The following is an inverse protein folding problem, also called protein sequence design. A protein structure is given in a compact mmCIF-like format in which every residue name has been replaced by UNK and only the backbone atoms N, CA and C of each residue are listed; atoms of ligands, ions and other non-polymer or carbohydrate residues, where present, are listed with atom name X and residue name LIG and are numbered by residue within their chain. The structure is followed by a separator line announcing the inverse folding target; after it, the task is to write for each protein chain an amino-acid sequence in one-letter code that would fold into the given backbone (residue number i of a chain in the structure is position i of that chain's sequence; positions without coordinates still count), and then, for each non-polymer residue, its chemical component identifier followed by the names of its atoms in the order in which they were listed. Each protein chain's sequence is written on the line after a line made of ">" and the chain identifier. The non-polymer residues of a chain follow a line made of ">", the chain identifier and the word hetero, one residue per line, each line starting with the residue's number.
data_IF_660374745257
#
_entry.id   IF_660374745257
#
_cell.length_a   1.000
_cell.length_b   1.000
_cell.length_c   1.000
_cell.angle_alpha   90.00
_cell.angle_beta   90.00
_cell.angle_gamma   90.00
#
_symmetry.space_group_name_H-M   'P 1'
#
loop_
_entity.id
_entity.type
_entity.pdbx_description
1 polymer ?
#
# COMPACT_ATOMS: atom_id res chain seq x y z
N UNK A 1 5.48 26.20 -10.72
CA UNK A 1 3.98 25.36 -10.35
C UNK A 1 4.17 24.93 -9.22
N UNK A 2 2.93 25.49 -8.41
CA UNK A 2 2.66 24.60 -7.45
C UNK A 2 2.46 23.31 -7.32
N UNK A 3 3.24 22.62 -6.56
CA UNK A 3 3.00 21.64 -6.35
C UNK A 3 1.61 20.70 -5.85
N UNK A 4 0.87 19.86 -6.41
CA UNK A 4 0.04 19.17 -6.32
C UNK A 4 -0.09 18.54 -4.99
N UNK A 5 -0.71 18.86 -3.98
CA UNK A 5 -0.85 18.04 -2.82
C UNK A 5 -2.11 16.66 -2.80
N UNK A 6 -2.02 15.80 -3.12
CA UNK A 6 -2.60 14.53 -3.03
C UNK A 6 -2.87 14.47 -1.34
N UNK A 7 -4.35 14.81 -1.16
CA UNK A 7 -4.82 14.80 0.39
C UNK A 7 -6.09 13.63 -0.13
N UNK A 8 -6.19 12.80 0.58
CA UNK A 8 -6.82 11.88 1.37
C UNK A 8 -7.74 12.14 2.23
N UNK A 9 -8.99 12.15 2.42
CA UNK A 9 -9.54 12.18 3.98
C UNK A 9 -10.93 11.91 3.88
N UNK A 10 -11.12 10.62 4.93
CA UNK A 10 -12.12 9.93 5.24
C UNK A 10 -12.77 10.27 6.48
N UNK A 11 -14.06 10.14 6.86
CA UNK A 11 -15.17 10.12 7.69
C UNK A 11 -15.72 8.72 7.54
N UNK A 12 -16.26 8.36 9.09
CA UNK A 12 -17.38 7.31 9.72
C UNK A 12 -17.24 5.82 8.75
N UNK A 13 -16.18 5.31 9.71
CA UNK A 13 -16.23 4.11 9.74
C UNK A 13 -17.14 3.24 9.16
N UNK A 14 -16.99 2.29 7.89
CA UNK A 14 -17.33 0.98 7.80
C UNK A 14 -16.28 0.79 6.24
N UNK A 15 -15.01 0.02 6.86
CA UNK A 15 -13.67 0.09 6.83
C UNK A 15 -14.17 -1.35 5.75
N UNK A 16 -13.90 -1.46 4.35
CA UNK A 16 -13.72 -1.34 3.04
C UNK A 16 -13.05 -0.73 2.08
N UNK A 17 -11.66 -0.29 2.43
CA UNK A 17 -11.33 1.18 1.50
C UNK A 17 -10.11 -0.10 0.24
N UNK A 18 -10.86 -0.11 -0.61
CA UNK A 18 -9.86 -0.62 -1.68
C UNK A 18 -9.32 0.56 -2.51
N UNK A 19 -8.22 1.03 -2.80
CA UNK A 19 -7.93 2.09 -3.87
C UNK A 19 -7.22 1.28 -4.93
N UNK A 20 -6.99 2.08 -5.85
CA UNK A 20 -6.16 2.02 -6.90
C UNK A 20 -5.49 3.79 -7.42
N UNK A 21 -4.37 3.59 -7.24
CA UNK A 21 -2.97 4.74 -7.76
C UNK A 21 -2.46 4.41 -8.68
N UNK A 22 -2.14 5.10 -9.83
CA UNK A 22 -1.73 5.02 -10.83
C UNK A 22 -0.15 5.84 -10.50
N UNK A 23 0.78 5.31 -10.38
CA UNK A 23 2.26 5.49 -10.10
C UNK A 23 2.92 5.93 -10.96
N UNK A 24 3.73 6.89 -11.48
CA UNK A 24 4.38 7.32 -12.34
C UNK A 24 5.45 7.53 -11.70
N UNK A 25 6.77 7.24 -11.92
CA UNK A 25 8.01 7.52 -11.38
C UNK A 25 8.39 6.71 -9.84
N UNK A 26 9.81 6.89 -9.15
CA UNK A 26 10.02 6.40 -8.14
C UNK A 26 9.54 7.20 -7.24
N UNK A 27 8.31 8.25 -6.84
CA UNK A 27 7.91 9.06 -5.78
C UNK A 27 6.98 8.14 -5.16
N UNK A 28 7.04 8.40 -3.50
CA UNK A 28 6.94 7.34 -2.70
C UNK A 28 5.31 8.21 -2.63
N UNK A 29 4.22 7.25 -2.30
CA UNK A 29 3.10 7.32 -2.19
C UNK A 29 2.68 7.05 -0.61
N UNK A 30 1.76 8.21 0.16
CA UNK A 30 1.91 8.42 1.30
C UNK A 30 0.17 8.53 1.02
N UNK A 31 -0.43 7.99 2.09
CA UNK A 31 -1.93 7.58 2.36
C UNK A 31 -1.94 7.79 4.05
N UNK A 32 -2.89 8.77 4.14
CA UNK A 32 -2.85 9.25 5.37
C UNK A 32 -4.32 8.65 6.11
N UNK A 33 -4.08 7.71 7.28
CA UNK A 33 -5.64 7.37 8.30
C UNK A 33 -5.87 8.43 9.19
N UNK A 34 -6.91 8.94 9.31
CA UNK A 34 -6.55 10.35 10.20
C UNK A 34 -7.88 10.27 11.27
N UNK A 35 -7.61 9.67 12.04
CA UNK A 35 -8.35 9.54 13.57
C UNK A 35 -8.99 10.55 14.10
N UNK A 36 -9.47 10.50 15.29
CA UNK A 36 -9.69 11.68 16.23
C UNK A 36 -8.68 12.31 16.82
N UNK A 37 -7.39 11.50 17.23
CA UNK A 37 -6.79 11.82 18.02
C UNK A 37 -5.20 11.08 17.67
N UNK A 38 -5.21 10.03 16.29
CA UNK A 38 -3.73 10.02 15.93
C UNK A 38 -3.80 9.93 14.52
N UNK A 39 -2.73 10.03 13.93
CA UNK A 39 -2.89 9.35 12.58
C UNK A 39 -1.77 8.73 12.17
N UNK A 40 -2.09 7.58 10.79
CA UNK A 40 -1.47 6.04 10.50
C UNK A 40 -1.09 7.00 9.08
N UNK A 41 0.25 7.06 8.70
CA UNK A 41 0.98 6.93 7.67
C UNK A 41 0.88 5.54 7.25
N UNK A 42 0.96 5.40 6.07
CA UNK A 42 1.16 4.34 4.92
C UNK A 42 2.20 5.24 3.86
N UNK A 43 3.49 4.93 3.93
CA UNK A 43 4.21 5.45 3.16
C UNK A 43 4.91 3.95 1.86
N UNK A 44 4.24 3.89 0.43
CA UNK A 44 4.84 3.13 -0.21
C UNK A 44 6.26 3.87 -1.11
N UNK A 45 7.26 2.74 -1.45
CA UNK A 45 8.11 3.66 -2.12
C UNK A 45 8.84 2.17 -2.91
N UNK A 46 8.80 3.22 -4.51
CA UNK A 46 9.38 2.58 -5.18
C UNK A 46 11.00 2.52 -5.89
N UNK A 47 11.95 1.63 -5.29
CA UNK A 47 13.08 1.88 -5.14
C UNK A 47 13.93 1.19 -6.03
N UNK A 48 15.02 1.68 -6.92
CA UNK A 48 15.51 0.92 -7.97
C UNK A 48 17.14 0.90 -7.29
N UNK A 49 17.52 -0.69 -6.74
CA UNK A 49 19.34 -0.68 -6.50
C UNK A 49 19.77 -1.77 -7.17
N UNK A 50 20.78 -1.04 -8.10
CA UNK A 50 21.69 -2.25 -9.18
C UNK A 50 22.16 -3.62 -8.47
N UNK A 51 22.05 -4.07 -9.19
CA UNK A 51 22.78 -5.53 -9.21
C UNK A 51 22.08 -6.37 -7.79
N UNK A 52 20.49 -5.77 -7.53
CA UNK A 52 19.78 -6.05 -5.94
C UNK A 52 18.37 -7.54 -6.59
N UNK A 53 18.32 -7.90 -6.06
CA UNK A 53 17.04 -8.74 -6.17
C UNK A 53 15.81 -8.30 -5.54
N UNK A 54 14.66 -8.70 -6.41
CA UNK A 54 13.26 -7.81 -6.40
C UNK A 54 13.52 -8.88 -4.79
N UNK A 55 12.58 -7.65 -3.80
CA UNK A 55 12.15 -7.64 -2.37
C UNK A 55 11.20 -6.53 -2.10
N UNK A 56 10.50 -6.80 -1.05
CA UNK A 56 9.69 -5.84 -0.52
C UNK A 56 10.01 -5.67 0.68
N UNK A 57 10.52 -4.61 1.41
CA UNK A 57 10.69 -4.14 2.66
C UNK A 57 9.79 -3.63 3.37
N UNK A 58 9.69 -3.88 4.71
CA UNK A 58 8.71 -3.19 5.75
C UNK A 58 9.63 -2.87 6.74
N UNK A 59 8.82 -1.41 7.32
CA UNK A 59 9.61 -0.69 8.27
C UNK A 59 8.80 -0.16 9.18
N UNK A 60 8.07 -0.06 10.78
CA UNK A 60 7.33 0.87 11.02
C UNK A 60 7.97 1.62 12.22
N UNK A 61 8.29 2.60 11.70
CA UNK A 61 8.72 4.36 12.76
C UNK A 61 7.21 4.81 13.72
N UNK A 62 6.96 4.67 14.96
CA UNK A 62 5.91 5.37 15.47
C UNK A 62 4.53 5.20 14.63
N UNK A 63 4.15 6.31 14.00
CA UNK A 63 2.94 6.27 12.98
C UNK A 63 3.12 5.96 11.44
N UNK A 64 4.59 5.68 10.88
CA UNK A 64 4.73 5.86 9.33
C UNK A 64 5.10 4.44 9.66
N UNK A 65 4.24 3.54 8.39
CA UNK A 65 4.77 2.53 8.07
C UNK A 65 4.74 2.99 6.65
N UNK A 66 6.45 2.16 6.53
CA UNK A 66 7.12 2.31 5.22
C UNK A 66 7.43 0.95 4.45
N UNK A 67 6.72 1.08 3.50
CA UNK A 67 6.82 -0.33 2.35
C UNK A 67 7.64 0.25 1.40
N UNK A 68 8.64 -0.85 0.87
CA UNK A 68 9.56 -0.27 0.03
C UNK A 68 9.74 -1.56 -0.75
N UNK A 69 9.12 -1.47 -2.20
CA UNK A 69 9.52 -1.55 -3.20
C UNK A 69 10.91 -2.00 -4.63
N UNK A 70 11.76 -3.01 -3.71
CA UNK A 70 13.32 -2.42 -4.69
C UNK A 70 13.46 -3.80 -5.77
N UNK A 71 13.74 -3.04 -6.46
CA UNK A 71 13.84 -3.40 -8.34
C UNK A 71 12.62 -4.67 -8.83
N UNK A 72 11.45 -4.11 -8.28
CA UNK A 72 10.23 -4.64 -8.88
C UNK A 72 10.25 -3.86 -10.33
N UNK A 73 11.21 -4.36 -11.45
CA UNK A 73 11.44 -3.54 -12.63
C UNK A 73 11.07 -4.36 -13.61
N UNK A 74 10.05 -5.28 -13.64
CA UNK A 74 10.11 -5.98 -15.00
C UNK A 74 8.47 -5.75 -15.04
N UNK A 75 8.87 -5.25 -16.70
CA UNK A 75 7.33 -5.54 -17.05
C UNK A 75 6.67 -6.24 -16.94
N UNK A 76 5.29 -6.18 -16.83
CA UNK A 76 3.83 -7.07 -16.61
C UNK A 76 4.32 -8.34 -15.21
N UNK A 77 5.02 -7.35 -14.32
CA UNK A 77 5.26 -8.21 -12.83
C UNK A 77 4.72 -7.77 -12.09
N UNK A 78 4.01 -8.69 -11.19
CA UNK A 78 3.70 -8.36 -10.00
C UNK A 78 3.69 -8.84 -8.48
N UNK A 79 3.90 -7.43 -7.89
CA UNK A 79 4.74 -7.41 -6.58
C UNK A 79 3.79 -7.27 -5.45
N UNK A 80 3.66 -7.61 -4.42
CA UNK A 80 2.93 -7.41 -3.20
C UNK A 80 3.21 -8.22 -1.55
N UNK A 81 1.97 -7.55 -1.12
CA UNK A 81 1.87 -8.12 0.44
C UNK A 81 0.65 -8.68 0.18
N UNK A 82 0.46 -10.19 -0.58
CA UNK A 82 -0.87 -10.85 -0.94
C UNK A 82 -0.92 -11.42 0.41
N UNK A 83 -0.53 -11.58 1.70
CA UNK A 83 -0.83 -11.86 2.98
C UNK A 83 -1.29 -10.94 3.89
N UNK A 84 -2.54 -10.13 3.94
CA UNK A 84 -2.48 -9.41 5.47
C UNK A 84 -1.73 -9.39 6.19
N UNK A 85 -0.62 -8.39 6.17
CA UNK A 85 0.36 -7.82 7.79
C UNK A 85 -0.62 -6.73 8.92
N UNK A 86 -0.15 -7.33 9.46
CA UNK A 86 -0.78 -6.21 10.89
C UNK A 86 0.05 -5.24 10.88
N UNK A 87 -0.08 -3.84 10.70
CA UNK A 87 0.65 -3.04 10.72
C UNK A 87 0.00 -1.90 12.02
N UNK A 88 -0.62 -2.03 12.81
CA UNK A 88 -0.74 -1.10 13.80
C UNK A 88 -1.86 -1.16 14.33
N UNK A 89 -2.61 -0.28 15.28
CA UNK A 89 -3.55 0.05 16.01
C UNK A 89 -4.26 1.10 16.08
N UNK A 90 -5.81 0.85 15.93
CA UNK A 90 -6.70 2.35 15.87
C UNK A 90 -6.56 2.23 16.95
N UNK A 91 -7.68 3.83 16.83
CA UNK A 91 -7.86 4.55 17.84
C UNK A 91 -9.11 3.73 19.10
N UNK A 92 -9.21 3.15 19.97
CA UNK A 92 -9.58 1.72 20.99
C UNK A 92 -9.07 0.87 20.53
N UNK A 93 -7.51 0.10 20.30
CA UNK A 93 -7.08 -0.84 20.39
C UNK A 93 -7.75 -1.60 19.05
N UNK A 94 -8.19 -1.44 18.11
CA UNK A 94 -8.00 -2.69 17.37
C UNK A 94 -7.40 -2.75 16.04
N UNK A 95 -6.87 -4.18 15.97
CA UNK A 95 -5.71 -4.00 14.98
C UNK A 95 -5.88 -3.70 13.78
N UNK A 96 -4.80 -3.23 13.35
CA UNK A 96 -4.97 -2.50 11.64
C UNK A 96 -4.11 -3.52 10.51
N UNK A 97 -4.76 -3.88 9.29
CA UNK A 97 -4.14 -5.16 8.95
C UNK A 97 -4.29 -4.05 7.29
N UNK A 98 -3.23 -4.19 6.83
CA UNK A 98 -2.98 -3.93 5.26
C UNK A 98 -2.14 -5.39 4.43
N UNK A 99 -2.31 -4.78 3.32
CA UNK A 99 -2.53 -6.08 2.12
C UNK A 99 -2.08 -4.68 0.61
N UNK A 100 -1.35 -5.39 -0.03
CA UNK A 100 -1.23 -4.50 -1.18
C UNK A 100 -0.99 -5.56 -2.49
N UNK A 101 -1.00 -5.01 -3.82
CA UNK A 101 -0.32 -5.45 -5.25
C UNK A 101 -0.28 -4.46 -5.87
N UNK A 102 1.09 -4.64 -6.77
CA UNK A 102 1.61 -3.74 -7.35
C UNK A 102 1.63 -4.25 -9.40
N UNK A 103 1.25 -3.97 -9.71
CA UNK A 103 1.46 -4.30 -11.33
C UNK A 103 2.26 -3.35 -11.92
N UNK A 104 3.63 -3.68 -12.49
CA UNK A 104 4.49 -2.80 -13.36
C UNK A 104 3.88 -3.05 -14.64
N UNK A 105 3.58 -1.85 -15.11
CA UNK A 105 2.92 -1.60 -16.83
C UNK A 105 4.23 -1.76 -17.64
N UNK A 106 4.74 -0.53 -16.98
CA UNK A 106 6.55 -0.55 -17.91
C UNK A 106 7.69 -0.05 -16.87
N UNK A 107 8.66 -1.07 -16.58
CA UNK A 107 9.23 -0.53 -15.80
C UNK A 107 10.16 0.76 -16.09
N UNK A 108 10.68 0.60 -17.57
CA UNK A 108 11.24 1.91 -18.11
C UNK A 108 10.96 3.43 -17.57
N UNK A 109 10.01 3.44 -17.51
CA UNK A 109 9.47 4.82 -16.92
C UNK A 109 8.61 4.65 -15.44
N UNK A 110 8.59 3.30 -14.58
CA UNK A 110 8.11 3.50 -13.81
C UNK A 110 6.52 3.28 -13.53
N UNK A 111 5.62 2.96 -14.67
CA UNK A 111 4.44 2.94 -14.61
C UNK A 111 4.05 1.83 -13.90
N UNK A 112 3.12 2.16 -12.98
CA UNK A 112 2.81 0.64 -12.00
C UNK A 112 0.87 0.81 -11.19
N UNK A 113 0.24 0.07 -11.59
CA UNK A 113 -0.68 0.07 -10.81
C UNK A 113 -0.52 -0.18 -9.36
N UNK A 114 -0.93 0.64 -8.33
CA UNK A 114 -0.64 0.25 -6.66
C UNK A 114 -1.92 0.24 -5.91
N UNK A 115 -2.41 -1.08 -6.25
CA UNK A 115 -3.85 -1.79 -5.12
C UNK A 115 -3.54 -2.28 -4.15
N UNK A 116 -4.22 -1.37 -2.76
CA UNK A 116 -3.88 -1.80 -1.80
C UNK A 116 -5.33 -1.43 -0.66
N UNK A 117 -5.14 -2.33 0.37
CA UNK A 117 -6.62 -1.93 1.26
C UNK A 117 -5.87 -2.27 2.72
N UNK A 118 -7.12 -1.45 3.36
CA UNK A 118 -6.63 -1.72 4.96
C UNK A 118 -8.01 -2.13 5.50
N UNK A 119 -7.82 -3.54 6.47
CA UNK A 119 -8.20 -4.11 7.08
C UNK A 119 -8.81 -4.23 8.28
N UNK A 120 -10.13 -4.21 9.58
CA UNK A 120 -10.15 -4.96 10.80
C UNK A 120 -9.35 -6.48 10.71
N UNK A 121 -9.46 -7.04 11.76
CA UNK A 121 -9.08 -8.54 12.64
C UNK A 121 -10.24 -9.12 11.70
N UNK A 122 -11.55 -8.70 12.16
CA UNK A 122 -12.76 -9.13 11.48
C UNK A 122 -13.05 -9.36 10.27
N UNK A 123 -12.10 -8.92 9.10
CA UNK A 123 -12.17 -8.87 7.90
C UNK A 123 -11.31 -9.98 7.01
N UNK A 124 -10.56 -10.46 7.44
CA UNK A 124 -9.60 -11.30 7.60
C UNK A 124 -10.01 -12.62 7.34
N UNK A 125 -11.00 -13.34 7.38
CA UNK A 125 -11.91 -14.06 7.52
C UNK A 125 -12.61 -14.09 6.29
N UNK A 126 -12.94 -13.25 5.63
CA UNK A 126 -14.03 -12.55 4.86
C UNK A 126 -13.34 -13.30 3.20
N UNK A 127 -14.45 -13.81 2.40
CA UNK A 127 -14.35 -14.67 1.10
C UNK A 127 -13.75 -13.67 -0.03
N UNK A 128 -14.17 -12.21 -0.13
CA UNK A 128 -13.89 -10.92 -0.52
C UNK A 128 -12.44 -11.35 -0.88
N UNK A 129 -11.11 -11.29 -0.25
CA UNK A 129 -9.57 -11.39 0.64
C UNK A 129 -9.67 -11.98 -1.26
N UNK A 130 -9.86 -13.33 -1.26
CA UNK A 130 -9.43 -13.90 -2.36
C UNK A 130 -9.67 -13.29 -3.78
N UNK A 131 -10.57 -12.37 -4.14
CA UNK A 131 -10.97 -11.86 -5.45
C UNK A 131 -9.70 -10.37 -5.84
N UNK A 132 -9.42 -9.72 -4.79
CA UNK A 132 -8.39 -9.25 -4.70
C UNK A 132 -7.29 -9.42 -5.88
N UNK A 133 -7.20 -11.11 -5.18
CA UNK A 133 -5.87 -11.80 -6.14
C UNK A 133 -5.87 -12.05 -7.10
N UNK A 134 -6.92 -12.36 -7.66
CA UNK A 134 -7.28 -12.81 -8.93
C UNK A 134 -7.88 -11.59 -9.93
N UNK A 135 -7.83 -10.78 -9.57
CA UNK A 135 -8.09 -8.93 -11.12
C UNK A 135 -7.17 -8.43 -11.04
N UNK A 136 -5.66 -9.18 -10.61
CA UNK A 136 -4.58 -8.80 -10.85
C UNK A 136 -3.71 -9.02 -11.91
N UNK A 137 -4.11 -10.61 -12.24
CA UNK A 137 -3.70 -11.05 -13.46
C UNK A 137 -4.22 -11.03 -14.32
#
# INVERSE_FOLDING_TARGET
>A
MENLVFKEKIGDYTIIKNGEILVYNDEAVDIELIGKKSCITLRAMFVQENNSNPRIEMKSDKNILTIKFVDINKDCDVAGITTPTEIGHLEGGEALYFYCSVFTVNAKIGYRFFKYAFLKRSDLDKPYLHKFNREVL
#
